data_IF_501403107018
#
_entry.id   IF_501403107018
#
_cell.length_a   1.000
_cell.length_b   1.000
_cell.length_c   1.000
_cell.angle_alpha   90.00
_cell.angle_beta   90.00
_cell.angle_gamma   90.00
#
_symmetry.space_group_name_H-M   'P 1'
#
loop_
_entity.id
_entity.type
_entity.pdbx_description
1 polymer ?
#
# COMPACT_ATOMS: atom_id res chain seq x y z
N UNK A 1 -8.62 -20.33 10.78
CA UNK A 1 -8.64 -18.65 9.93
C UNK A 1 -8.03 -19.60 8.50
N UNK A 2 -7.03 -20.27 8.11
CA UNK A 2 -6.65 -20.84 7.08
C UNK A 2 -7.72 -21.53 5.94
N UNK A 3 -8.68 -22.33 6.73
CA UNK A 3 -9.89 -22.89 5.90
C UNK A 3 -10.64 -21.55 5.64
N UNK A 4 -10.95 -20.18 6.12
CA UNK A 4 -11.43 -19.35 5.28
C UNK A 4 -10.72 -18.38 4.27
N UNK A 5 -9.94 -19.04 3.88
CA UNK A 5 -8.61 -18.07 2.93
C UNK A 5 -8.72 -19.04 1.77
N UNK A 6 -8.59 -18.69 0.46
CA UNK A 6 -8.45 -19.33 -0.56
C UNK A 6 -7.10 -19.64 -0.59
N UNK A 7 -6.68 -19.77 -2.07
CA UNK A 7 -5.07 -20.12 -1.91
C UNK A 7 -4.88 -18.58 -2.79
N UNK A 8 -5.39 -18.00 -3.59
CA UNK A 8 -4.58 -17.15 -3.84
C UNK A 8 -4.03 -16.17 -2.37
N UNK A 9 -4.82 -16.24 -1.52
CA UNK A 9 -4.96 -15.61 -0.06
C UNK A 9 -3.55 -16.17 0.54
N UNK A 10 -3.56 -17.58 0.40
CA UNK A 10 -2.32 -18.61 1.24
C UNK A 10 -1.16 -18.41 0.31
N UNK A 11 -1.29 -18.46 -0.64
CA UNK A 11 0.02 -18.24 -1.52
C UNK A 11 0.48 -16.50 -1.22
N UNK A 12 -0.11 -15.60 -1.17
CA UNK A 12 0.45 -14.36 -1.15
C UNK A 12 1.03 -14.26 0.44
N UNK A 13 0.26 -14.76 1.13
CA UNK A 13 1.04 -14.69 2.80
C UNK A 13 2.35 -15.76 2.98
N UNK A 14 2.62 -16.78 2.45
CA UNK A 14 3.68 -17.74 2.07
C UNK A 14 4.74 -16.59 0.87
N UNK A 15 4.67 -15.82 0.15
CA UNK A 15 5.28 -14.78 -0.56
C UNK A 15 5.39 -13.85 0.47
N UNK A 16 4.85 -12.95 0.86
CA UNK A 16 5.01 -11.94 1.81
C UNK A 16 5.78 -12.58 2.53
N UNK A 17 5.74 -13.65 3.46
CA UNK A 17 7.03 -14.29 4.59
C UNK A 17 8.12 -14.73 4.33
N UNK A 18 8.08 -15.09 2.72
CA UNK A 18 9.56 -15.18 2.59
C UNK A 18 10.65 -13.97 2.28
N UNK A 19 9.76 -13.10 2.16
CA UNK A 19 10.60 -12.09 1.60
C UNK A 19 10.68 -11.06 2.65
N UNK A 20 9.51 -11.47 3.64
CA UNK A 20 10.47 -10.66 4.96
C UNK A 20 11.56 -11.47 5.86
N UNK A 21 11.18 -12.79 5.78
CA UNK A 21 12.57 -13.62 6.28
C UNK A 21 13.78 -13.51 5.33
N UNK A 22 14.17 -12.96 4.09
CA UNK A 22 15.11 -13.06 3.33
C UNK A 22 15.59 -11.68 3.82
N UNK A 23 14.40 -10.39 3.09
CA UNK A 23 15.30 -8.92 2.75
C UNK A 23 15.18 -8.16 3.98
N UNK A 24 13.84 -8.27 4.94
CA UNK A 24 13.65 -7.33 5.94
C UNK A 24 14.02 -7.83 7.13
N UNK A 25 13.98 -9.00 7.63
CA UNK A 25 14.36 -9.40 9.46
C UNK A 25 15.64 -9.16 9.78
N UNK A 26 16.84 -9.35 8.51
CA UNK A 26 18.31 -9.08 8.89
C UNK A 26 18.08 -7.99 8.73
N UNK A 27 17.32 -6.74 8.69
CA UNK A 27 18.04 -5.67 8.42
C UNK A 27 16.69 -4.72 9.06
N UNK A 28 16.10 -5.04 9.74
CA UNK A 28 14.93 -4.93 10.65
C UNK A 28 15.06 -3.35 11.77
N UNK A 29 16.24 -3.43 12.34
CA UNK A 29 16.89 -2.35 12.99
C UNK A 29 17.16 -1.05 12.23
N UNK A 30 17.91 -1.72 11.29
CA UNK A 30 18.45 -0.20 9.88
C UNK A 30 17.06 -0.06 9.43
N UNK A 31 16.24 -0.58 9.13
CA UNK A 31 14.85 -0.14 8.87
C UNK A 31 14.01 1.06 9.69
N UNK A 32 13.95 0.48 10.43
CA UNK A 32 13.02 0.86 11.58
C UNK A 32 13.75 2.33 12.23
N UNK A 33 14.67 2.09 12.27
CA UNK A 33 15.10 3.78 12.91
C UNK A 33 15.94 4.58 11.88
N UNK A 34 15.97 4.17 10.11
CA UNK A 34 16.31 5.06 8.96
C UNK A 34 15.50 6.34 8.80
N UNK A 35 14.18 6.14 9.21
CA UNK A 35 13.35 7.33 9.07
C UNK A 35 12.78 7.28 7.49
N UNK A 36 12.92 6.01 6.60
CA UNK A 36 12.71 5.92 5.59
C UNK A 36 12.89 4.72 4.92
N UNK A 37 12.50 4.17 3.87
CA UNK A 37 12.26 2.64 3.67
C UNK A 37 13.24 2.90 2.50
N UNK A 38 14.41 1.62 2.31
CA UNK A 38 15.45 1.81 1.78
C UNK A 38 15.22 1.37 0.10
N UNK A 39 15.63 2.14 -0.42
CA UNK A 39 15.10 2.18 -2.27
C UNK A 39 15.26 0.63 -2.58
N UNK A 40 16.08 -0.09 -2.15
CA UNK A 40 15.73 -1.53 -2.68
C UNK A 40 14.75 -2.50 -2.02
N UNK A 41 14.47 -2.03 -1.37
CA UNK A 41 13.20 -2.78 -0.75
C UNK A 41 11.81 -2.27 -1.02
N UNK A 42 11.68 -0.54 -1.52
CA UNK A 42 10.55 -0.66 -2.33
C UNK A 42 10.60 -0.79 -3.62
N UNK A 43 11.66 -1.15 -4.22
CA UNK A 43 12.20 -1.78 -5.99
C UNK A 43 10.96 -2.90 -5.96
N UNK A 44 11.73 -3.89 -4.29
CA UNK A 44 11.39 -5.41 -4.44
C UNK A 44 9.94 -5.38 -4.28
N UNK A 45 9.23 -4.44 -3.71
CA UNK A 45 7.44 -4.37 -3.02
C UNK A 45 6.50 -4.23 -4.51
N UNK A 46 7.41 -3.15 -5.12
CA UNK A 46 6.68 -2.80 -6.40
C UNK A 46 7.49 -4.00 -7.33
N UNK A 47 7.94 -4.62 -7.87
CA UNK A 47 8.35 -5.86 -8.53
C UNK A 47 7.31 -7.01 -8.41
N UNK A 48 7.33 -7.49 -6.72
CA UNK A 48 6.50 -8.32 -6.08
C UNK A 48 5.27 -7.49 -6.16
N UNK A 49 4.84 -6.27 -7.12
CA UNK A 49 3.05 -5.84 -7.19
C UNK A 49 2.08 -5.89 -6.08
N UNK A 50 2.86 -5.63 -4.72
CA UNK A 50 2.33 -5.51 -3.78
C UNK A 50 1.20 -4.13 -3.47
N UNK A 51 2.30 -2.95 -4.45
CA UNK A 51 1.36 -1.78 -3.96
C UNK A 51 0.08 -1.88 -5.41
N UNK A 52 -0.34 -2.82 -6.26
CA UNK A 52 -1.06 -3.78 -6.95
C UNK A 52 -2.28 -4.62 -6.45
N UNK A 53 -1.42 -4.82 -5.02
CA UNK A 53 -2.47 -6.11 -4.62
C UNK A 53 -4.39 -5.98 -4.47
N UNK A 54 -4.57 -4.87 -4.35
CA UNK A 54 -6.13 -4.68 -4.43
C UNK A 54 -6.90 -3.90 -5.71
N UNK A 55 -5.65 -3.67 -6.58
CA UNK A 55 -6.16 -2.35 -7.77
C UNK A 55 -6.27 -4.22 -9.06
N UNK A 56 -7.70 -3.64 -9.70
CA UNK A 56 -8.38 -4.25 -10.35
C UNK A 56 -7.49 -4.67 -11.41
N UNK A 57 -7.91 -5.81 -12.28
CA UNK A 57 -6.22 -6.31 -13.19
C UNK A 57 -6.64 -5.35 -14.62
N UNK A 58 -7.88 -4.87 -14.81
CA UNK A 58 -7.28 -3.87 -15.75
C UNK A 58 -6.90 -2.74 -15.31
N UNK A 59 -6.12 -2.48 -14.78
CA UNK A 59 -5.47 -1.05 -14.52
C UNK A 59 -4.10 -1.59 -13.89
N UNK A 60 -3.79 -3.43 -14.20
CA UNK A 60 -2.64 -3.65 -14.15
C UNK A 60 -2.26 -3.65 -12.61
N UNK A 61 -2.90 -4.05 -11.92
CA UNK A 61 -3.06 -4.53 -10.48
C UNK A 61 -3.38 -6.50 -10.22
N UNK A 62 -3.29 -6.62 -9.14
CA UNK A 62 -3.30 -8.04 -8.75
C UNK A 62 -5.10 -8.77 -8.91
N UNK A 63 -5.85 -7.57 -8.20
CA UNK A 63 -7.21 -8.20 -8.47
C UNK A 63 -7.45 -8.91 -7.42
N UNK A 64 -6.52 -8.97 -5.71
CA UNK A 64 -6.49 -9.84 -5.30
C UNK A 64 -7.82 -9.40 -3.86
N UNK A 65 -8.02 -8.11 -4.17
CA UNK A 65 -8.97 -7.61 -2.85
C UNK A 65 -9.04 -7.00 -1.55
N UNK A 66 -9.61 -6.49 -0.96
CA UNK A 66 -9.05 -5.75 0.26
C UNK A 66 -8.37 -7.47 1.64
N UNK A 67 -8.94 -8.32 1.68
CA UNK A 67 -8.98 -9.00 2.37
C UNK A 67 -7.18 -9.55 2.07
N UNK A 68 -6.41 -9.72 1.04
CA UNK A 68 -5.52 -10.11 0.06
C UNK A 68 -4.43 -8.93 0.65
N UNK A 69 -4.99 -7.60 0.99
CA UNK A 69 -4.45 -6.61 1.15
C UNK A 69 -3.98 -6.27 2.50
N UNK A 70 -5.10 -7.07 3.70
CA UNK A 70 -5.03 -6.87 4.98
C UNK A 70 -4.01 -8.00 5.36
N UNK A 71 -4.15 -9.27 4.86
CA UNK A 71 -2.85 -10.30 5.01
C UNK A 71 -1.67 -10.00 4.53
N UNK A 72 -0.96 -9.31 3.83
CA UNK A 72 -0.12 -9.34 3.48
C UNK A 72 0.44 -7.76 4.42
N UNK A 73 -0.38 -6.78 4.69
CA UNK A 73 0.39 -5.80 5.47
C UNK A 73 0.51 -6.46 7.06
N UNK A 74 -0.17 -7.16 7.68
CA UNK A 74 -0.22 -8.19 8.50
C UNK A 74 1.33 -9.08 8.68
N UNK A 75 1.05 -9.69 7.66
CA UNK A 75 2.87 -10.36 7.76
C UNK A 75 3.82 -9.75 7.39
N UNK A 76 3.86 -8.23 6.90
CA UNK A 76 4.72 -7.31 6.71
C UNK A 76 4.92 -6.62 7.80
N UNK A 77 4.08 -6.42 8.73
CA UNK A 77 4.09 -5.66 10.15
C UNK A 77 4.46 -6.29 11.30
N UNK A 78 4.57 -7.73 11.01
CA UNK A 78 5.02 -8.42 11.97
C UNK A 78 6.25 -9.07 11.82
N UNK A 79 6.66 -8.64 10.90
CA UNK A 79 7.89 -8.34 10.31
C UNK A 79 8.91 -7.24 11.00
N UNK A 80 8.38 -6.39 10.40
CA UNK A 80 8.61 -4.92 10.93
C UNK A 80 7.27 -3.83 10.53
N UNK A 81 7.52 -2.97 11.45
CA UNK A 81 5.81 -1.87 11.72
C UNK A 81 6.57 -1.03 10.68
N UNK A 82 7.35 -0.06 9.99
CA UNK A 82 7.75 0.46 9.30
C UNK A 82 7.64 -0.25 7.80
N UNK A 83 7.90 -1.30 7.85
CA UNK A 83 7.74 -2.07 6.58
C UNK A 83 5.80 -2.37 5.97
N UNK A 84 5.33 -2.28 7.23
CA UNK A 84 4.00 -2.75 7.05
C UNK A 84 3.38 -1.16 6.89
N UNK A 85 3.61 -0.32 7.70
CA UNK A 85 3.06 0.88 7.40
C UNK A 85 3.42 1.45 6.52
N UNK A 86 4.68 1.53 5.27
CA UNK A 86 4.75 2.15 4.42
C UNK A 86 4.20 1.44 3.38
N UNK A 87 3.65 -0.18 3.41
CA UNK A 87 2.43 -0.90 2.28
C UNK A 87 1.44 0.27 2.48
N UNK A 88 0.90 0.08 3.67
CA UNK A 88 -0.73 0.34 4.03
C UNK A 88 -0.84 2.21 3.15
N UNK A 89 0.23 3.01 3.36
CA UNK A 89 0.87 4.46 3.01
C UNK A 89 0.21 4.31 1.76
N UNK A 90 1.18 3.44 1.48
CA UNK A 90 1.48 3.77 -0.27
C UNK A 90 0.45 3.71 -1.16
N UNK A 91 -0.92 2.88 -0.68
CA UNK A 91 -2.00 2.37 -1.09
C UNK A 91 -3.39 2.83 -0.78
N UNK A 92 -3.19 3.65 0.26
CA UNK A 92 -4.54 4.16 1.25
C UNK A 92 -5.06 5.32 0.17
N UNK A 93 -4.63 6.00 -0.68
CA UNK A 93 -5.29 6.96 -1.95
C UNK A 93 -6.44 6.27 -3.05
N UNK A 94 -5.73 4.80 -3.28
CA UNK A 94 -5.66 4.11 -4.27
C UNK A 94 -7.62 3.96 -4.28
N UNK A 95 -8.28 3.94 -3.41
CA UNK A 95 -9.76 2.89 -2.97
C UNK A 95 -10.50 4.08 -2.98
N UNK A 96 -9.89 5.36 -2.72
CA UNK A 96 -10.51 6.67 -3.53
C UNK A 96 -10.79 7.12 -4.81
N UNK A 97 -9.62 6.69 -5.35
CA UNK A 97 -9.92 6.92 -6.74
C UNK A 97 -10.43 5.78 -7.74
N UNK A 98 -10.42 4.54 -7.18
CA UNK A 98 -11.28 3.68 -7.49
C UNK A 98 -12.80 3.69 -7.62
N UNK A 99 -13.24 4.07 -6.39
CA UNK A 99 -14.36 4.43 -6.24
C UNK A 99 -15.12 5.47 -6.97
N UNK A 100 -14.25 7.03 -6.53
CA UNK A 100 -14.86 8.19 -7.52
C UNK A 100 -13.56 8.90 -8.26
N UNK A 101 -12.83 7.92 -8.73
CA UNK A 101 -12.37 8.67 -9.95
C UNK A 101 -13.42 8.37 -11.27
N UNK A 102 -12.81 9.56 -12.58
CA UNK A 102 -13.27 9.40 -13.88
C UNK A 102 -12.90 8.38 -14.27
N UNK A 103 -12.93 7.32 -15.37
CA UNK A 103 -12.44 6.59 -15.95
C UNK A 103 -10.81 6.77 -16.56
N UNK A 104 -11.17 7.98 -17.18
CA UNK A 104 -9.71 9.25 -17.29
C UNK A 104 -8.65 9.06 -16.12
N UNK A 105 -9.24 9.30 -14.85
CA UNK A 105 -8.09 9.68 -13.82
C UNK A 105 -8.00 7.74 -13.02
N UNK A 106 -8.78 6.75 -13.11
CA UNK A 106 -8.38 5.33 -13.34
C UNK A 106 -7.22 4.58 -14.28
N UNK A 107 -7.24 5.08 -15.24
CA UNK A 107 -6.63 4.56 -16.42
C UNK A 107 -5.19 5.37 -16.14
N UNK A 108 -4.91 6.95 -16.09
CA UNK A 108 -4.10 7.34 -15.98
C UNK A 108 -3.12 7.20 -14.65
N UNK A 109 -3.87 7.03 -13.36
CA UNK A 109 -2.98 6.84 -12.20
C UNK A 109 -3.27 5.37 -11.13
N UNK A 110 -4.05 4.88 -11.62
CA UNK A 110 -3.78 3.02 -11.15
C UNK A 110 -3.06 2.57 -11.77
N UNK A 111 -2.96 2.16 -12.67
CA UNK A 111 -1.35 1.31 -13.71
C UNK A 111 -0.06 2.21 -12.90
N UNK A 112 0.29 3.04 -12.85
CA UNK A 112 1.37 3.82 -12.07
C UNK A 112 1.40 3.10 -10.96
N UNK A 113 0.17 3.54 -10.35
CA UNK A 113 0.29 3.10 -8.57
C UNK A 113 0.44 1.66 -8.39
N UNK A 114 0.02 0.68 -9.66
CA UNK A 114 0.19 -0.88 -9.20
C UNK A 114 1.83 -1.09 -9.54
N UNK A 115 2.41 -0.31 -10.32
CA UNK A 115 3.69 -0.75 -10.81
C UNK A 115 4.40 -0.51 -9.76
N UNK A 116 4.37 0.45 -8.73
CA UNK A 116 5.07 1.63 -7.95
C UNK A 116 6.31 2.47 -8.84
N UNK A 117 5.49 2.99 -9.59
CA UNK A 117 6.36 4.33 -10.61
C UNK A 117 6.02 5.38 -9.64
N UNK A 118 4.38 5.35 -8.97
CA UNK A 118 4.30 6.67 -7.89
C UNK A 118 3.79 5.97 -6.74
N UNK A 119 3.45 6.37 -5.74
CA UNK A 119 2.60 6.48 -4.67
C UNK A 119 1.41 7.32 -4.62
N UNK A 120 0.55 6.61 -3.88
CA UNK A 120 -0.73 7.28 -3.53
C UNK A 120 -0.68 7.57 -1.97
N UNK A 121 -0.87 8.61 -1.37
CA UNK A 121 -0.67 9.06 -0.45
C UNK A 121 -2.24 9.79 0.18
N UNK A 122 -2.99 10.05 1.34
CA UNK A 122 -3.96 10.80 1.21
C UNK A 122 -3.68 12.38 2.11
N UNK A 123 -4.12 13.11 1.90
CA UNK A 123 -3.95 14.82 2.67
C UNK A 123 -4.98 15.17 3.20
N UNK A 124 -5.21 14.95 4.24
CA UNK A 124 -6.49 15.21 5.05
C UNK A 124 -5.71 16.19 6.71
N UNK A 125 -4.66 15.40 7.22
CA UNK A 125 -4.70 15.71 8.12
C UNK A 125 -3.76 17.43 8.21
N UNK A 126 -4.26 18.22 9.37
CA UNK A 126 -3.33 19.59 9.17
C UNK A 126 -2.91 20.06 10.91
N UNK A 127 -1.99 21.23 10.97
CA UNK A 127 -1.59 21.10 12.08
C UNK A 127 -2.49 22.04 13.40
N UNK A 128 -3.58 22.10 12.53
CA UNK A 128 -4.59 22.28 13.61
C UNK A 128 -6.11 21.18 13.79
N UNK A 129 -5.83 20.71 12.65
CA UNK A 129 -6.92 19.15 12.21
C UNK A 129 -6.47 18.01 12.14
N UNK A 130 -6.62 17.42 13.28
CA UNK A 130 -6.36 15.89 13.26
C UNK A 130 -7.98 14.56 13.40
N UNK A 131 -7.86 14.82 14.55
CA UNK A 131 -9.65 14.03 15.10
C UNK A 131 -10.66 14.40 14.57
N UNK A 132 -10.71 16.15 14.24
CA UNK A 132 -11.36 17.09 13.43
C UNK A 132 -11.26 16.98 12.46
N UNK A 133 -11.93 16.28 11.62
CA UNK A 133 -10.90 16.69 9.72
C UNK A 133 -12.07 17.46 9.45
N UNK A 134 -13.14 17.46 10.24
CA UNK A 134 -14.32 18.63 9.41
C UNK A 134 -13.55 20.28 9.77
N UNK A 135 -12.69 20.27 10.75
CA UNK A 135 -11.77 21.96 11.25
C UNK A 135 -11.21 21.88 10.14
N UNK A 136 -10.46 21.83 8.83
CA UNK A 136 -9.63 21.76 8.09
C UNK A 136 -9.62 23.12 7.18
N UNK A 137 -8.55 23.88 7.09
CA UNK A 137 -8.21 25.26 6.56
C UNK A 137 -8.25 25.14 5.38
N UNK A 138 -7.54 24.36 4.93
CA UNK A 138 -6.88 24.18 3.20
C UNK A 138 -8.01 23.89 2.45
N UNK A 139 -7.93 25.40 1.48
CA UNK A 139 -9.22 25.82 0.46
C UNK A 139 -8.87 25.73 -0.98
N UNK A 140 -9.41 25.15 -2.04
CA UNK A 140 -9.32 24.94 -3.37
C UNK A 140 -10.65 26.03 -3.87
N UNK A 141 -9.60 26.99 -4.82
CA UNK A 141 -10.41 27.89 -5.72
C UNK A 141 -10.60 27.59 -7.23
N UNK A 142 -11.45 27.72 -7.91
CA UNK A 142 -11.42 27.53 -9.67
C UNK A 142 -11.22 28.74 -9.94
N UNK A 143 -9.97 27.96 -10.98
CA UNK A 143 -9.18 29.10 -11.73
C UNK A 143 -9.89 28.67 -12.97
#
# INVERSE_FOLDING_TARGET
MKELLTQVHQDLVEEVRSVMAEHIIPRRDEIEDSETIPDDIYRHMARAGWYGVAIPQQYGGRGAGHLARLLMIEEAAHASGAIGGALQSAILGTAMLQFYGSEGQKQHWLPRFARGDDVCSICVTEPGSGSHVMGMKTTARRG
#
